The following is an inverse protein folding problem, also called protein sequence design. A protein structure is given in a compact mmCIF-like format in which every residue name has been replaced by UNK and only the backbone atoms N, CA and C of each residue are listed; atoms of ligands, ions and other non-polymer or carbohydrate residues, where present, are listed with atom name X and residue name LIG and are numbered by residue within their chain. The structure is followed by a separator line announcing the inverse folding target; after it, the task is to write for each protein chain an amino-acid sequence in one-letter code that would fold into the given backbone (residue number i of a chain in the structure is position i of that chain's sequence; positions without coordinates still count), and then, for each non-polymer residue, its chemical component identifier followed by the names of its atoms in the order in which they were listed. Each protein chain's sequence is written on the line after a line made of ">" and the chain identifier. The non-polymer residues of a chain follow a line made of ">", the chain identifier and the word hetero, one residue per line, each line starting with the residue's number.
data_IF_147393041537
#
_entry.id   IF_147393041537
#
_cell.length_a   1.000
_cell.length_b   1.000
_cell.length_c   1.000
_cell.angle_alpha   90.00
_cell.angle_beta   90.00
_cell.angle_gamma   90.00
#
_symmetry.space_group_name_H-M   'P 1'
#
loop_
_entity.id
_entity.type
_entity.pdbx_description
1 polymer ?
#
# COMPACT_ATOMS: atom_id res chain seq x y z
N UNK A 1 40.49 -14.72 -43.47
CA UNK A 1 39.88 -13.93 -43.19
C UNK A 1 39.76 -14.49 -41.71
N UNK A 2 39.68 -13.35 -40.69
CA UNK A 2 39.78 -13.86 -39.01
C UNK A 2 38.70 -13.01 -38.73
N UNK A 3 38.44 -14.17 -37.11
CA UNK A 3 37.45 -13.56 -36.05
C UNK A 3 35.88 -14.00 -36.27
N UNK A 4 36.23 -14.89 -35.65
CA UNK A 4 35.71 -15.19 -33.85
C UNK A 4 34.52 -14.68 -33.64
N UNK A 5 33.82 -15.50 -33.04
CA UNK A 5 32.25 -15.53 -32.76
C UNK A 5 32.68 -15.18 -31.04
N UNK A 6 32.01 -13.65 -30.41
CA UNK A 6 32.08 -13.01 -29.50
C UNK A 6 31.08 -13.89 -28.65
N UNK A 7 31.35 -14.51 -27.16
CA UNK A 7 30.32 -15.14 -26.43
C UNK A 7 29.44 -13.85 -26.21
N UNK A 8 28.32 -14.41 -26.26
CA UNK A 8 27.08 -14.13 -25.50
C UNK A 8 26.91 -13.66 -24.07
N UNK A 9 27.70 -12.85 -23.30
CA UNK A 9 27.74 -12.31 -22.43
C UNK A 9 26.82 -11.69 -21.70
N UNK A 10 25.78 -12.45 -21.04
CA UNK A 10 24.44 -11.62 -20.61
C UNK A 10 25.43 -10.54 -19.89
N UNK A 11 24.90 -9.28 -19.99
CA UNK A 11 25.24 -8.45 -19.01
C UNK A 11 24.67 -8.75 -17.54
N UNK A 12 25.36 -9.02 -16.72
CA UNK A 12 25.38 -9.40 -15.20
C UNK A 12 25.47 -8.00 -14.87
N UNK A 13 24.62 -7.07 -14.89
CA UNK A 13 24.47 -5.72 -14.23
C UNK A 13 23.44 -5.16 -13.37
N UNK A 14 22.85 -6.58 -12.59
CA UNK A 14 22.35 -5.89 -11.09
C UNK A 14 22.97 -5.06 -10.64
N UNK A 15 23.11 -3.90 -10.64
CA UNK A 15 24.05 -3.13 -9.80
C UNK A 15 22.62 -2.55 -9.29
N UNK A 16 21.91 -2.96 -8.15
CA UNK A 16 21.16 -2.11 -7.44
C UNK A 16 21.72 -1.27 -6.88
N UNK A 17 20.87 0.52 -7.50
CA UNK A 17 20.55 1.65 -6.99
C UNK A 17 20.03 1.62 -6.43
N UNK A 18 20.29 1.04 -4.78
CA UNK A 18 19.42 1.38 -3.70
C UNK A 18 19.96 2.98 -3.92
N UNK A 19 19.28 4.07 -4.15
CA UNK A 19 19.11 5.30 -4.43
C UNK A 19 18.67 6.11 -2.94
N UNK A 20 19.93 5.71 -1.41
CA UNK A 20 19.10 6.02 -0.52
C UNK A 20 19.07 7.33 -0.68
N UNK A 21 17.28 7.26 -0.01
CA UNK A 21 16.40 8.92 -0.24
C UNK A 21 16.81 8.69 1.48
N UNK A 22 17.41 9.98 1.87
CA UNK A 22 16.73 10.73 3.23
C UNK A 22 16.02 11.22 2.80
N UNK A 23 14.76 10.57 3.52
CA UNK A 23 13.28 11.02 3.39
C UNK A 23 13.23 12.27 4.81
N UNK A 24 13.38 13.89 4.20
CA UNK A 24 13.42 14.23 5.23
C UNK A 24 12.00 14.21 6.19
N UNK A 25 12.63 14.69 7.82
CA UNK A 25 11.37 14.07 8.71
C UNK A 25 10.38 15.25 8.61
N UNK A 26 9.14 14.20 8.05
CA UNK A 26 7.86 14.42 8.42
C UNK A 26 7.51 15.70 9.34
N UNK A 27 6.81 16.90 9.37
CA UNK A 27 6.34 17.43 10.75
C UNK A 27 5.27 16.20 11.06
N UNK A 28 5.45 15.70 11.91
CA UNK A 28 4.46 14.54 12.58
C UNK A 28 3.13 14.96 13.42
N UNK A 29 3.66 16.45 13.63
CA UNK A 29 2.30 16.67 14.51
C UNK A 29 0.72 16.12 13.77
N UNK A 30 0.45 15.48 12.69
CA UNK A 30 -0.56 14.53 12.90
C UNK A 30 -0.51 13.78 11.66
N UNK A 31 0.73 13.07 12.36
CA UNK A 31 0.96 11.67 11.20
C UNK A 31 -0.38 10.54 11.66
N UNK A 32 -0.46 9.66 10.58
CA UNK A 32 -1.49 8.46 11.26
C UNK A 32 -0.58 7.58 11.39
N UNK A 33 -0.70 6.54 11.70
CA UNK A 33 0.07 5.56 12.24
C UNK A 33 -0.09 4.19 10.79
N UNK A 34 -1.18 4.10 9.95
CA UNK A 34 -1.06 3.58 9.07
C UNK A 34 -2.36 3.93 8.39
N UNK A 35 -1.99 3.86 7.35
CA UNK A 35 -3.23 3.74 5.62
C UNK A 35 -3.36 2.66 5.32
N UNK A 36 -4.47 2.06 4.79
CA UNK A 36 -4.88 0.68 4.47
C UNK A 36 -6.19 0.97 3.32
N UNK A 37 -5.41 0.82 1.98
CA UNK A 37 -6.91 0.08 0.94
C UNK A 37 -7.09 -1.20 1.04
N UNK A 38 -7.98 -1.48 1.51
CA UNK A 38 -8.77 -3.22 1.08
C UNK A 38 -9.72 -3.11 0.65
N UNK A 39 -10.28 -4.60 0.48
CA UNK A 39 -11.74 -5.53 0.66
C UNK A 39 -12.53 -4.39 1.54
N UNK A 40 -13.78 -4.82 1.58
CA UNK A 40 -14.39 -4.55 2.23
C UNK A 40 -14.53 -5.64 3.75
N UNK A 41 -14.43 -6.81 3.44
CA UNK A 41 -14.61 -7.67 4.81
C UNK A 41 -13.28 -7.75 5.75
N UNK A 42 -11.72 -7.38 4.96
CA UNK A 42 -10.71 -7.05 5.66
C UNK A 42 -10.81 -5.78 6.07
N UNK A 43 -11.68 -4.37 5.68
CA UNK A 43 -11.70 -3.20 6.04
C UNK A 43 -12.43 -3.62 7.47
N UNK A 44 -13.34 -3.87 7.79
CA UNK A 44 -14.00 -5.06 8.61
C UNK A 44 -13.08 -5.31 9.83
N UNK A 45 -12.13 -6.01 9.27
CA UNK A 45 -11.56 -6.89 10.35
C UNK A 45 -10.17 -6.01 10.87
N UNK A 46 -9.63 -5.20 9.54
CA UNK A 46 -8.50 -4.46 10.49
C UNK A 46 -8.94 -3.33 11.30
N UNK A 47 -10.61 -3.01 11.08
CA UNK A 47 -10.64 -1.63 12.19
C UNK A 47 -11.26 -2.59 13.57
N UNK A 48 -11.27 -3.79 13.25
CA UNK A 48 -11.66 -4.29 14.46
C UNK A 48 -10.38 -4.53 15.23
N UNK A 49 -9.82 -4.94 14.89
CA UNK A 49 -8.51 -5.66 15.33
C UNK A 49 -7.60 -4.41 15.90
N UNK A 50 -7.27 -3.31 15.23
CA UNK A 50 -7.01 -1.80 15.70
C UNK A 50 -7.47 -1.15 16.73
N UNK A 51 -8.70 -1.38 17.02
CA UNK A 51 -9.42 -0.40 18.08
C UNK A 51 -9.38 -1.64 19.39
N UNK A 52 -9.77 -2.97 19.03
CA UNK A 52 -9.78 -3.85 20.18
C UNK A 52 -8.47 -4.35 20.73
N UNK A 53 -7.35 -4.71 19.79
CA UNK A 53 -6.11 -5.02 20.26
C UNK A 53 -5.39 -4.09 20.22
N UNK A 54 -5.21 -2.84 19.49
CA UNK A 54 -4.35 -2.01 19.76
C UNK A 54 -4.87 -0.63 19.97
N UNK A 55 -6.65 -0.51 20.73
CA UNK A 55 -6.86 0.65 21.42
C UNK A 55 -6.55 1.85 20.51
N UNK A 56 -6.45 2.15 19.08
CA UNK A 56 -5.92 2.82 18.27
C UNK A 56 -7.55 4.04 18.25
N UNK A 57 -6.73 5.05 18.16
CA UNK A 57 -8.27 6.32 18.03
C UNK A 57 -8.18 6.86 16.25
N UNK A 58 -9.42 7.01 15.79
CA UNK A 58 -9.92 7.21 14.64
C UNK A 58 -9.08 7.99 13.40
N UNK A 59 -8.29 9.50 14.40
CA UNK A 59 -7.36 10.08 14.10
C UNK A 59 -6.25 9.33 13.55
N UNK A 60 -5.73 8.07 14.33
CA UNK A 60 -4.63 7.22 14.13
C UNK A 60 -4.17 6.56 13.34
N UNK A 61 -5.53 5.94 12.35
CA UNK A 61 -5.61 5.38 11.55
C UNK A 61 -6.71 5.44 10.48
N UNK A 62 -6.21 5.46 9.21
CA UNK A 62 -7.39 5.44 7.88
C UNK A 62 -7.74 4.63 7.32
N UNK A 63 -8.53 3.65 7.45
CA UNK A 63 -8.75 2.36 6.52
C UNK A 63 -10.03 2.76 6.12
N UNK A 64 -9.71 2.44 4.75
CA UNK A 64 -10.43 2.53 3.44
C UNK A 64 -10.99 1.21 2.66
N UNK A 65 -12.50 0.60 2.26
CA UNK A 65 -12.69 0.03 1.74
C UNK A 65 -12.77 0.34 0.29
N UNK A 66 -11.76 -0.20 -0.66
CA UNK A 66 -12.24 0.12 -2.10
C UNK A 66 -12.98 -0.76 -3.04
N UNK A 67 -13.01 -1.59 -2.37
CA UNK A 67 -14.25 -2.92 -3.09
C UNK A 67 -14.47 -4.11 -2.20
N UNK A 68 -15.83 -4.90 -2.72
CA UNK A 68 -16.36 -5.87 -2.02
C UNK A 68 -16.60 -6.75 -3.03
N UNK A 69 -15.91 -8.14 -2.63
CA UNK A 69 -16.07 -9.61 -3.39
C UNK A 69 -17.47 -9.73 -3.66
N UNK A 70 -18.18 -9.72 -5.23
CA UNK A 70 -19.48 -10.10 -5.21
C UNK A 70 -20.37 -8.89 -4.82
N UNK A 71 -19.58 -8.20 -4.94
CA UNK A 71 -20.31 -6.58 -5.65
C UNK A 71 -20.16 -5.41 -6.57
N UNK A 72 -20.57 -5.15 -7.80
CA UNK A 72 -20.12 -4.00 -8.38
C UNK A 72 -19.92 -2.67 -7.92
N UNK A 73 -19.03 -2.20 -8.52
CA UNK A 73 -18.72 -0.87 -8.02
C UNK A 73 -19.84 0.32 -7.92
N UNK A 74 -20.61 0.04 -9.23
CA UNK A 74 -22.11 1.25 -8.91
C UNK A 74 -23.21 0.89 -8.06
N UNK A 75 -22.87 0.02 -7.49
CA UNK A 75 -23.71 -0.43 -6.03
C UNK A 75 -22.86 -0.25 -4.43
N UNK A 76 -21.87 0.17 -4.71
CA UNK A 76 -20.94 0.51 -3.70
C UNK A 76 -20.98 1.83 -3.48
N UNK A 77 -21.53 3.14 -4.20
CA UNK A 77 -21.26 4.42 -3.84
C UNK A 77 -22.96 5.12 -3.66
N UNK A 78 -23.95 4.68 -3.00
CA UNK A 78 -25.01 5.55 -2.55
C UNK A 78 -24.94 5.64 -1.15
N UNK A 79 -24.35 6.34 -0.98
CA UNK A 79 -24.79 7.51 0.69
C UNK A 79 -26.10 7.58 0.59
N UNK A 80 -26.82 7.14 1.40
CA UNK A 80 -28.47 6.99 1.73
C UNK A 80 -28.27 8.04 2.46
N UNK A 81 -28.36 9.19 2.91
CA UNK A 81 -28.32 10.52 3.87
C UNK A 81 -29.56 10.85 3.97
N UNK A 82 -30.36 10.57 5.22
CA UNK A 82 -31.93 10.81 6.28
C UNK A 82 -31.39 11.94 6.81
#
# INVERSE_FOLDING_TARGET
>A
MERGGAPHILPQDRTDLASGSILPVADTTRAVDAWVGCEFDSFKAIRAFLRKDKRRKKDQALVISYWRRGKAEDEFSEPEHD
#
